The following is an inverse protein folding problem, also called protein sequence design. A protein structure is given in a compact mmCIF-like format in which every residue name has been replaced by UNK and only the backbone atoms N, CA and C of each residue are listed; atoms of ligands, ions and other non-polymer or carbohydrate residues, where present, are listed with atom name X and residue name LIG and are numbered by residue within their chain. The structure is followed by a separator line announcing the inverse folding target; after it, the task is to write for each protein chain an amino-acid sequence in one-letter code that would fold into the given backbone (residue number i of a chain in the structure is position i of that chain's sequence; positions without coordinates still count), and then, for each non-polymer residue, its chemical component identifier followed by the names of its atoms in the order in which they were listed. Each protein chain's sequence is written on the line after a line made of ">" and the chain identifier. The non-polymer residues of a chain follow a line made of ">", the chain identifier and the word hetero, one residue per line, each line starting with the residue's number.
data_IF_888237576200
#
_entry.id   IF_888237576200
#
_cell.length_a   1.000
_cell.length_b   1.000
_cell.length_c   1.000
_cell.angle_alpha   90.00
_cell.angle_beta   90.00
_cell.angle_gamma   90.00
#
_symmetry.space_group_name_H-M   'P 1'
#
loop_
_entity.id
_entity.type
_entity.pdbx_description
1 polymer ?
#
# COMPACT_ATOMS: atom_id res chain seq x y z
N UNK A 1 9.48 -1.20 -5.63
CA UNK A 1 8.16 -2.18 -6.29
C UNK A 1 8.62 -2.45 -7.83
N UNK A 2 8.63 -1.46 -8.14
CA UNK A 2 8.94 -1.55 -10.11
C UNK A 2 9.72 -2.38 -9.95
N UNK A 3 11.09 -2.48 -8.90
CA UNK A 3 12.34 -3.20 -9.08
C UNK A 3 11.73 -4.94 -9.02
N UNK A 4 11.11 -4.83 -7.57
CA UNK A 4 11.21 -6.35 -7.17
C UNK A 4 10.17 -7.00 -8.26
N UNK A 5 8.85 -6.18 -8.68
CA UNK A 5 7.99 -6.93 -10.26
C UNK A 5 8.89 -7.44 -11.28
N UNK A 6 10.15 -6.56 -11.56
CA UNK A 6 10.67 -6.86 -12.97
C UNK A 6 11.87 -8.11 -12.61
N UNK A 7 12.23 -8.42 -11.24
CA UNK A 7 12.85 -9.15 -11.02
C UNK A 7 11.97 -10.35 -10.29
N UNK A 8 10.85 -10.72 -10.31
CA UNK A 8 9.85 -11.47 -9.74
C UNK A 8 10.14 -11.49 -7.88
N UNK A 9 10.93 -10.55 -7.71
CA UNK A 9 10.50 -10.97 -5.86
C UNK A 9 9.64 -10.48 -5.45
N UNK A 10 8.75 -11.46 -4.65
CA UNK A 10 7.33 -11.08 -3.93
C UNK A 10 7.52 -10.30 -2.90
N UNK A 11 6.83 -9.39 -3.07
CA UNK A 11 6.66 -8.53 -1.92
C UNK A 11 5.03 -7.98 -1.14
N UNK A 12 5.13 -7.59 -0.60
CA UNK A 12 3.91 -6.98 0.11
C UNK A 12 3.48 -5.98 0.87
N UNK A 13 3.22 -4.65 0.68
CA UNK A 13 2.57 -3.40 1.57
C UNK A 13 1.55 -3.84 2.51
N UNK A 14 2.09 -3.53 3.63
CA UNK A 14 2.02 -3.61 4.83
C UNK A 14 0.62 -2.74 4.93
N UNK A 15 -0.75 -3.22 5.55
CA UNK A 15 -1.74 -2.06 5.67
C UNK A 15 -1.61 -1.16 6.56
N UNK A 16 -0.85 -1.31 7.62
CA UNK A 16 -0.07 -0.72 8.55
C UNK A 16 1.30 -0.64 8.91
N UNK A 17 1.81 -1.27 9.38
CA UNK A 17 3.27 -1.76 10.08
C UNK A 17 3.69 -2.83 9.21
N UNK A 18 4.95 -2.59 8.80
CA UNK A 18 5.29 -3.28 8.02
C UNK A 18 6.37 -5.05 8.65
N UNK A 19 6.62 -4.23 10.42
CA UNK A 19 6.84 -5.05 11.26
C UNK A 19 5.97 -6.26 11.52
N UNK A 20 4.93 -5.99 11.81
CA UNK A 20 3.81 -6.76 12.33
C UNK A 20 3.27 -7.98 11.15
N UNK A 21 3.38 -7.26 9.98
CA UNK A 21 3.04 -7.74 8.79
C UNK A 21 4.54 -8.93 8.44
N UNK A 22 5.45 -8.43 8.65
CA UNK A 22 6.38 -9.53 8.89
C UNK A 22 6.56 -10.70 10.23
N UNK A 23 6.20 -10.64 11.14
CA UNK A 23 6.28 -11.63 12.24
C UNK A 23 5.07 -12.28 11.82
N UNK A 24 3.86 -11.60 11.32
CA UNK A 24 2.45 -12.52 10.86
C UNK A 24 3.01 -13.21 9.97
N UNK A 25 4.05 -12.86 8.94
CA UNK A 25 3.84 -13.76 7.62
C UNK A 25 4.93 -14.72 8.49
N UNK A 26 5.79 -14.94 9.23
CA UNK A 26 6.91 -15.73 9.60
C UNK A 26 6.31 -16.47 11.05
N UNK A 27 5.89 -15.93 11.01
CA UNK A 27 4.82 -16.89 12.65
C UNK A 27 3.21 -17.59 12.18
N UNK A 28 3.19 -17.41 10.83
CA UNK A 28 1.83 -18.33 10.34
C UNK A 28 2.29 -19.57 10.33
N UNK A 29 1.38 -20.38 10.20
CA UNK A 29 1.23 -22.11 10.32
C UNK A 29 2.17 -22.58 8.78
N UNK A 30 1.51 -21.77 8.26
CA UNK A 30 2.31 -21.95 6.60
C UNK A 30 3.40 -21.78 6.33
N UNK A 31 4.36 -20.84 7.41
CA UNK A 31 5.60 -20.38 7.39
C UNK A 31 5.87 -19.77 6.06
N UNK A 32 5.55 -18.69 5.48
CA UNK A 32 5.43 -17.93 4.50
C UNK A 32 7.02 -17.07 3.92
N UNK A 33 7.84 -17.05 5.53
CA UNK A 33 8.93 -16.41 5.51
C UNK A 33 9.72 -17.12 6.79
N UNK A 34 10.91 -17.48 6.71
CA UNK A 34 11.72 -18.54 7.24
C UNK A 34 12.41 -17.67 8.82
N UNK A 35 12.75 -16.18 7.90
CA UNK A 35 13.98 -15.54 8.94
C UNK A 35 13.31 -14.12 8.79
N UNK A 36 13.74 -13.35 9.88
CA UNK A 36 13.15 -12.11 9.61
C UNK A 36 14.51 -11.23 9.27
N UNK A 37 14.88 -10.42 8.53
CA UNK A 37 15.76 -9.14 8.70
C UNK A 37 14.82 -7.85 8.89
N UNK A 38 15.38 -7.12 9.92
CA UNK A 38 14.98 -5.65 10.39
C UNK A 38 15.34 -4.98 11.39
N UNK A 39 14.70 -4.14 11.52
CA UNK A 39 15.03 -3.26 13.29
C UNK A 39 14.69 -4.64 14.31
N UNK A 40 15.68 -4.55 15.51
CA UNK A 40 14.96 -4.82 16.77
C UNK A 40 14.30 -4.85 17.36
N UNK A 41 13.42 -3.81 17.42
CA UNK A 41 11.87 -3.75 17.30
C UNK A 41 10.60 -4.68 17.00
N UNK A 42 11.21 -5.62 16.57
CA UNK A 42 10.85 -6.74 15.99
C UNK A 42 10.59 -7.66 16.91
N UNK A 43 11.65 -8.04 17.96
CA UNK A 43 11.87 -8.82 19.11
C UNK A 43 10.45 -8.33 19.90
N UNK A 44 10.10 -6.65 19.80
CA UNK A 44 8.97 -7.03 21.11
C UNK A 44 7.64 -7.54 20.87
N UNK A 45 7.45 -7.98 19.66
CA UNK A 45 6.22 -8.75 19.51
C UNK A 45 6.09 -10.13 19.80
N UNK A 46 5.34 -10.76 20.45
CA UNK A 46 5.19 -12.51 21.34
C UNK A 46 5.55 -12.82 20.41
N UNK A 47 6.56 -14.28 21.15
CA UNK A 47 7.01 -15.59 20.40
C UNK A 47 8.07 -15.26 18.88
N UNK A 48 8.41 -14.09 19.17
CA UNK A 48 9.76 -13.72 18.03
C UNK A 48 11.09 -14.14 19.09
N UNK A 49 11.91 -15.08 18.33
CA UNK A 49 12.96 -15.23 19.21
C UNK A 49 14.45 -14.77 18.63
N UNK A 50 14.51 -14.68 17.18
CA UNK A 50 15.47 -14.35 16.44
C UNK A 50 15.34 -13.31 15.42
N UNK A 51 15.78 -12.00 15.02
CA UNK A 51 16.04 -11.26 14.07
C UNK A 51 17.53 -11.12 13.64
N UNK A 52 17.40 -11.16 12.10
CA UNK A 52 19.20 -10.60 11.91
C UNK A 52 18.86 -8.94 11.35
N UNK A 53 20.00 -8.48 12.31
CA UNK A 53 19.98 -7.08 11.88
C UNK A 53 21.21 -6.57 11.34
N UNK A 54 21.87 -7.41 10.58
CA UNK A 54 23.10 -6.79 9.98
C UNK A 54 23.56 -8.26 8.73
N UNK A 55 23.36 -8.00 7.66
CA UNK A 55 23.78 -9.06 6.81
C UNK A 55 25.12 -7.99 5.84
N UNK A 56 26.60 -8.94 6.37
CA UNK A 56 27.41 -9.18 5.64
C UNK A 56 27.61 -10.25 3.92
N UNK A 57 27.03 -9.78 2.75
CA UNK A 57 26.91 -10.26 1.91
C UNK A 57 28.12 -10.86 0.96
N UNK A 58 29.14 -10.15 1.32
CA UNK A 58 30.74 -9.82 0.63
C UNK A 58 31.09 -11.37 1.25
N UNK A 59 30.65 -11.52 2.80
CA UNK A 59 31.61 -12.44 3.68
C UNK A 59 30.71 -13.62 3.80
N UNK A 60 29.04 -13.71 3.48
CA UNK A 60 28.66 -14.70 3.57
C UNK A 60 28.07 -14.69 5.22
N UNK A 61 27.69 -14.18 6.11
CA UNK A 61 27.72 -13.64 7.24
C UNK A 61 26.61 -12.80 7.74
N UNK A 62 25.89 -13.14 8.79
CA UNK A 62 24.86 -12.47 9.37
C UNK A 62 25.23 -12.16 10.85
N UNK A 63 24.44 -11.18 11.52
CA UNK A 63 24.39 -10.76 13.21
C UNK A 63 22.99 -10.92 12.93
N UNK A 64 22.80 -11.76 14.24
CA UNK A 64 21.41 -11.73 15.07
C UNK A 64 21.01 -11.39 16.37
N UNK A 65 20.50 -10.87 16.97
CA UNK A 65 19.91 -10.78 18.06
C UNK A 65 18.63 -11.40 18.60
N UNK A 66 18.68 -12.63 19.56
CA UNK A 66 18.25 -13.59 20.65
C UNK A 66 17.23 -13.14 21.45
N UNK A 67 15.80 -12.96 21.68
CA UNK A 67 15.42 -12.52 22.49
C UNK A 67 15.43 -13.68 23.95
N UNK A 68 15.03 -14.66 23.54
CA UNK A 68 15.37 -15.51 24.89
C UNK A 68 16.48 -15.74 25.71
N UNK A 69 17.91 -15.18 24.63
CA UNK A 69 19.05 -14.56 25.51
C UNK A 69 18.91 -13.27 25.78
N UNK A 70 18.44 -12.30 25.43
CA UNK A 70 18.31 -11.23 25.95
C UNK A 70 17.08 -11.26 27.76
N UNK A 71 16.32 -12.20 27.29
CA UNK A 71 15.29 -11.88 28.55
C UNK A 71 16.05 -12.45 29.71
N UNK A 72 16.63 -13.69 29.50
CA UNK A 72 17.69 -14.43 30.20
C UNK A 72 18.87 -13.80 30.84
N UNK A 73 19.03 -13.08 30.21
CA UNK A 73 20.27 -11.70 30.27
C UNK A 73 19.62 -10.91 31.60
N UNK A 74 18.42 -10.74 31.25
CA UNK A 74 17.63 -9.75 31.94
C UNK A 74 16.88 -9.89 33.07
N UNK A 75 16.94 -11.34 33.26
CA UNK A 75 15.98 -12.12 34.04
C UNK A 75 14.34 -11.38 34.41
N UNK A 76 13.94 -11.18 32.95
CA UNK A 76 12.83 -11.04 32.23
C UNK A 76 11.55 -12.21 32.16
N UNK A 77 10.24 -11.89 31.94
CA UNK A 77 9.55 -12.35 31.28
C UNK A 77 9.10 -11.59 30.20
N UNK A 78 8.11 -12.48 28.78
CA UNK A 78 7.98 -11.74 27.54
C UNK A 78 7.12 -10.44 28.18
N UNK A 79 6.27 -10.17 28.78
CA UNK A 79 5.54 -9.42 28.99
C UNK A 79 6.40 -8.01 29.78
N UNK A 80 7.44 -8.26 30.65
CA UNK A 80 8.17 -7.61 31.22
C UNK A 80 9.19 -7.31 30.38
N UNK A 81 9.82 -8.41 29.05
CA UNK A 81 10.78 -7.54 27.95
C UNK A 81 10.20 -6.21 27.14
N UNK A 82 8.40 -6.41 27.10
CA UNK A 82 7.98 -5.54 26.24
C UNK A 82 7.72 -4.33 26.89
N UNK A 83 7.46 -4.43 28.30
CA UNK A 83 7.33 -2.88 29.02
C UNK A 83 8.47 -2.43 28.95
N UNK A 84 9.63 -3.14 29.19
CA UNK A 84 10.48 -2.40 29.48
C UNK A 84 11.49 -1.92 27.89
N UNK A 85 11.18 -2.82 26.54
CA UNK A 85 11.69 -2.12 25.27
C UNK A 85 10.50 -0.86 25.37
N UNK A 86 9.23 -0.84 25.46
CA UNK A 86 8.66 0.46 25.56
C UNK A 86 9.20 1.52 25.86
N UNK A 87 9.33 1.34 27.47
CA UNK A 87 9.61 2.50 28.04
C UNK A 87 11.51 3.23 27.86
N UNK A 88 12.03 2.10 26.95
CA UNK A 88 13.41 2.78 26.71
C UNK A 88 13.05 3.38 25.40
N UNK A 89 12.09 3.17 25.06
CA UNK A 89 11.47 4.08 23.21
C UNK A 89 11.85 3.51 22.47
N UNK A 90 11.12 3.66 21.62
CA UNK A 90 10.86 3.06 20.00
C UNK A 90 9.83 3.52 19.10
N UNK A 91 9.60 3.38 18.27
CA UNK A 91 9.16 3.84 17.41
C UNK A 91 7.44 4.11 17.27
N UNK A 92 7.19 3.64 17.78
CA UNK A 92 5.58 3.09 18.67
C UNK A 92 5.52 3.90 19.84
N UNK A 93 6.44 4.33 20.81
CA UNK A 93 6.61 4.62 22.18
C UNK A 93 7.98 5.72 22.61
N UNK A 94 7.69 6.88 22.74
CA UNK A 94 8.85 7.95 23.24
C UNK A 94 9.47 7.23 24.61
N UNK A 95 10.70 7.25 24.46
CA UNK A 95 11.40 7.31 25.60
C UNK A 95 10.66 7.67 27.46
N UNK A 96 10.24 6.82 28.08
CA UNK A 96 8.86 7.16 29.47
C UNK A 96 9.88 8.71 30.09
N UNK A 97 9.87 9.65 29.96
CA UNK A 97 10.12 10.74 30.28
C UNK A 97 10.92 10.71 32.10
N UNK A 98 10.78 9.92 32.60
CA UNK A 98 10.98 10.20 34.24
C UNK A 98 12.28 9.31 33.99
N UNK A 99 12.55 8.55 33.31
CA UNK A 99 13.58 7.97 32.53
C UNK A 99 15.06 8.87 32.50
N UNK A 100 14.53 10.39 31.99
CA UNK A 100 15.36 11.42 31.81
C UNK A 100 15.71 12.62 32.90
N UNK A 101 15.43 12.18 33.96
CA UNK A 101 15.12 13.06 34.72
C UNK A 101 15.67 11.99 36.22
N UNK A 102 16.55 12.67 36.37
CA UNK A 102 17.69 12.28 37.75
C UNK A 102 16.85 12.50 38.70
N UNK A 103 16.23 13.23 39.34
CA UNK A 103 15.45 13.36 40.52
C UNK A 103 14.63 12.18 40.78
N UNK A 104 13.93 11.37 39.79
CA UNK A 104 13.31 10.74 40.19
C UNK A 104 13.52 9.09 40.62
N UNK A 105 14.89 9.17 40.67
CA UNK A 105 15.91 7.89 41.35
C UNK A 105 15.61 6.85 39.93
N UNK A 106 15.01 7.09 38.99
CA UNK A 106 15.15 6.11 37.96
C UNK A 106 16.42 5.85 37.00
N UNK A 107 17.40 7.02 36.91
CA UNK A 107 18.30 7.35 36.03
C UNK A 107 19.92 6.67 37.03
N UNK A 108 20.45 5.69 36.44
CA UNK A 108 21.94 5.75 37.16
C UNK A 108 22.89 6.79 36.36
N UNK A 109 22.43 6.95 35.39
CA UNK A 109 23.66 7.85 34.33
C UNK A 109 23.22 8.85 33.53
N UNK A 110 23.19 9.96 32.85
CA UNK A 110 22.63 10.71 32.25
C UNK A 110 22.94 10.27 30.35
N UNK A 111 22.15 9.93 30.02
CA UNK A 111 22.38 8.87 28.50
C UNK A 111 21.36 8.13 28.32
N UNK A 112 21.65 7.81 27.63
CA UNK A 112 20.63 6.36 26.62
C UNK A 112 20.11 5.78 27.90
N UNK A 113 18.47 5.50 28.05
CA UNK A 113 18.06 4.47 29.13
C UNK A 113 19.09 3.21 29.38
N UNK A 114 19.14 2.42 30.32
CA UNK A 114 20.06 1.05 29.97
C UNK A 114 18.66 0.36 30.17
N UNK A 115 18.84 -0.97 29.56
CA UNK A 115 17.95 -1.92 29.24
C UNK A 115 17.76 -1.98 30.82
N UNK A 116 19.16 -2.77 31.45
CA UNK A 116 19.06 -3.69 32.77
C UNK A 116 18.32 -3.46 33.59
N UNK A 117 18.43 -1.42 33.65
CA UNK A 117 18.38 -0.61 34.93
C UNK A 117 16.62 -0.81 34.82
N UNK A 118 15.90 -0.47 33.99
CA UNK A 118 15.00 -0.27 33.11
C UNK A 118 13.77 -1.63 33.29
N UNK A 119 14.51 -2.40 32.83
CA UNK A 119 14.05 -4.20 32.97
C UNK A 119 13.98 -4.27 34.87
N UNK A 120 14.70 -4.11 34.98
CA UNK A 120 14.57 -4.04 36.87
C UNK A 120 13.72 -3.02 37.97
N UNK A 121 13.21 -1.68 37.18
CA UNK A 121 12.45 -1.16 37.68
C UNK A 121 10.65 -1.70 37.26
N UNK A 122 11.27 -2.05 36.14
CA UNK A 122 9.72 -3.24 35.58
C UNK A 122 9.25 -4.01 36.53
N UNK A 123 10.50 -5.01 36.96
CA UNK A 123 9.89 -6.09 38.38
C UNK A 123 9.84 -5.39 39.31
N UNK A 124 10.11 -4.70 39.80
CA UNK A 124 10.15 -3.97 41.35
C UNK A 124 9.03 -3.25 41.08
N UNK A 125 8.56 -2.55 40.03
CA UNK A 125 7.06 -2.34 40.35
C UNK A 125 5.74 -3.53 39.46
N UNK A 126 6.47 -4.52 39.05
CA UNK A 126 5.36 -5.55 38.45
C UNK A 126 5.21 -5.17 37.44
N UNK A 127 4.81 -3.97 36.75
CA UNK A 127 4.46 -3.69 35.58
C UNK A 127 5.16 -2.44 35.05
N UNK A 128 5.38 -2.47 33.67
CA UNK A 128 5.59 -0.71 32.83
C UNK A 128 4.29 -0.11 33.47
N UNK A 129 2.78 -0.51 32.88
CA UNK A 129 1.80 0.59 32.96
C UNK A 129 2.03 0.77 34.81
N UNK A 130 2.28 0.23 35.67
CA UNK A 130 2.18 -0.03 37.24
C UNK A 130 3.30 1.06 37.33
N UNK A 131 4.39 1.11 37.00
CA UNK A 131 5.74 2.10 36.98
C UNK A 131 4.89 3.54 36.08
N UNK A 132 4.65 3.59 34.81
CA UNK A 132 4.01 4.29 34.59
C UNK A 132 2.89 5.44 35.17
N UNK A 133 2.32 4.84 35.82
CA UNK A 133 0.97 5.29 36.66
C UNK A 133 1.96 5.69 38.19
N UNK A 134 2.67 5.16 38.98
CA UNK A 134 3.68 5.47 39.88
C UNK A 134 3.88 7.04 39.52
N UNK A 135 4.23 7.39 38.20
CA UNK A 135 4.48 9.01 37.68
C UNK A 135 3.96 9.92 37.30
N UNK A 136 2.58 9.43 37.39
CA UNK A 136 1.66 10.02 36.52
C UNK A 136 1.49 12.07 36.80
N UNK A 137 1.81 12.06 38.01
CA UNK A 137 1.95 13.46 38.68
C UNK A 137 3.23 14.35 38.45
N UNK A 138 4.16 13.07 38.05
CA UNK A 138 5.36 14.33 37.30
C UNK A 138 5.19 14.99 35.81
N UNK A 139 5.60 16.13 35.91
CA UNK A 139 5.25 17.29 35.55
C UNK A 139 5.25 17.01 33.73
N UNK A 140 6.68 16.38 33.56
CA UNK A 140 6.90 16.27 32.17
C UNK A 140 6.09 14.46 31.30
N UNK A 141 5.38 13.55 32.74
CA UNK A 141 4.91 12.42 32.32
C UNK A 141 3.31 12.23 32.10
N UNK A 142 2.44 13.76 32.67
CA UNK A 142 1.66 14.61 33.18
C UNK A 142 1.31 15.31 30.99
N UNK A 143 2.13 16.46 31.18
CA UNK A 143 2.12 16.75 30.07
C UNK A 143 1.88 15.73 28.70
N UNK A 144 2.81 15.00 28.68
CA UNK A 144 3.33 14.20 27.38
C UNK A 144 1.78 12.95 27.52
N UNK A 145 1.23 13.38 28.28
CA UNK A 145 -0.03 11.91 28.38
C UNK A 145 0.96 10.59 28.31
N UNK A 146 1.62 11.04 28.59
CA UNK A 146 2.36 8.85 28.80
C UNK A 146 2.24 7.75 28.78
N UNK A 147 1.11 7.97 29.74
CA UNK A 147 0.34 6.55 30.28
C UNK A 147 -0.51 6.33 29.02
N UNK A 148 -1.32 6.88 28.63
CA UNK A 148 -2.08 6.55 27.15
C UNK A 148 -0.96 5.80 25.84
N UNK A 149 -0.25 6.89 25.30
CA UNK A 149 0.81 6.64 24.79
C UNK A 149 1.41 5.08 25.40
N UNK A 150 1.41 4.52 26.04
CA UNK A 150 2.14 3.63 26.78
C UNK A 150 1.35 2.39 26.31
N UNK A 151 0.11 2.34 26.85
CA UNK A 151 -1.29 1.52 26.85
C UNK A 151 -1.41 1.37 25.02
N UNK A 152 -1.76 2.90 24.49
CA UNK A 152 -1.40 2.59 23.17
C UNK A 152 -0.33 1.46 22.62
N UNK A 153 0.52 2.11 22.20
CA UNK A 153 2.09 1.63 22.14
C UNK A 153 2.11 -0.14 22.26
N UNK A 154 1.56 -0.91 23.66
CA UNK A 154 1.52 -2.01 23.80
C UNK A 154 0.45 -2.91 23.11
N UNK A 155 -0.84 -1.82 22.97
CA UNK A 155 -1.73 -2.86 22.52
C UNK A 155 -1.62 -2.48 20.68
N UNK A 156 -0.86 -1.65 20.50
CA UNK A 156 -0.27 -1.63 19.09
C UNK A 156 0.72 -3.07 18.47
N UNK A 157 1.46 -3.39 19.61
CA UNK A 157 2.01 -4.23 19.41
C UNK A 157 1.71 -5.76 19.25
N UNK A 158 0.95 -6.15 20.54
CA UNK A 158 -0.04 -6.99 20.36
C UNK A 158 -1.10 -7.29 19.87
N UNK A 159 -1.81 -6.40 18.88
CA UNK A 159 -2.93 -6.35 18.17
C UNK A 159 -2.91 -5.84 16.69
N UNK A 160 -1.41 -5.35 16.04
CA UNK A 160 -1.31 -5.28 15.00
C UNK A 160 -2.26 -5.79 14.04
N UNK A 161 -2.41 -4.88 13.00
CA UNK A 161 -3.64 -5.18 11.99
C UNK A 161 -2.72 -5.23 10.95
N UNK A 162 -2.87 -7.01 10.24
CA UNK A 162 -2.08 -7.09 9.40
C UNK A 162 -3.21 -7.74 8.24
N UNK A 163 -2.35 -7.86 7.32
CA UNK A 163 -3.05 -8.82 6.19
C UNK A 163 -3.09 -10.08 6.12
N UNK A 164 -3.96 -10.89 6.26
CA UNK A 164 -3.91 -12.60 5.44
C UNK A 164 -3.83 -12.76 4.11
N UNK A 165 -2.69 -13.16 4.12
CA UNK A 165 -2.13 -13.52 2.74
C UNK A 165 -3.67 -14.76 2.15
N UNK A 166 -3.86 -15.48 2.66
CA UNK A 166 -5.35 -16.69 2.18
C UNK A 166 -6.14 -15.69 2.17
N UNK A 167 -6.71 -15.30 2.28
CA UNK A 167 -8.02 -14.38 2.11
C UNK A 167 -8.19 -13.08 2.00
N UNK A 168 -7.25 -11.97 2.00
CA UNK A 168 -7.02 -10.96 1.90
C UNK A 168 -7.97 -10.14 3.11
N UNK A 169 -8.25 -10.54 3.87
CA UNK A 169 -8.82 -9.88 5.34
C UNK A 169 -7.79 -9.18 6.17
N UNK A 170 -8.37 -8.27 6.26
CA UNK A 170 -7.31 -7.33 7.10
C UNK A 170 -7.63 -7.32 8.80
N UNK A 171 -6.65 -7.58 9.76
CA UNK A 171 -7.22 -8.35 10.88
C UNK A 171 -6.20 -8.28 11.72
N UNK A 172 -6.72 -8.37 13.20
CA UNK A 172 -5.84 -8.50 14.06
C UNK A 172 -4.69 -9.02 14.06
N UNK A 173 -3.42 -9.17 14.60
CA UNK A 173 -1.99 -10.02 14.35
C UNK A 173 -3.06 -11.43 15.01
N UNK A 174 -3.47 -10.92 16.24
CA UNK A 174 -3.79 -12.48 17.19
C UNK A 174 -4.83 -13.64 16.34
N UNK A 175 -5.75 -12.97 15.77
CA UNK A 175 -6.84 -13.34 14.79
C UNK A 175 -6.18 -13.92 13.41
N UNK A 176 -5.07 -13.22 12.99
CA UNK A 176 -4.81 -14.35 11.60
C UNK A 176 -3.45 -15.02 12.38
N UNK A 177 -3.32 -15.01 12.92
CA UNK A 177 -2.38 -16.38 13.82
C UNK A 177 -3.20 -17.67 13.99
N UNK A 178 -4.42 -17.69 14.23
CA UNK A 178 -5.06 -18.40 14.69
C UNK A 178 -5.95 -19.14 14.06
N UNK A 179 -5.54 -20.22 13.19
CA UNK A 179 -6.00 -20.86 12.35
C UNK A 179 -7.42 -22.14 12.94
N UNK A 180 -6.82 -22.26 14.27
CA UNK A 180 -7.87 -23.75 14.74
C UNK A 180 -7.79 -23.38 15.91
N UNK A 181 -8.87 -23.18 16.84
CA UNK A 181 -9.21 -23.54 18.17
C UNK A 181 -9.83 -22.28 18.58
N UNK A 182 -10.13 -21.50 19.95
CA UNK A 182 -11.27 -20.39 19.76
C UNK A 182 -9.93 -19.38 19.97
N UNK A 183 -11.18 -18.29 19.27
CA UNK A 183 -10.73 -17.43 18.89
C UNK A 183 -10.42 -16.00 20.12
N UNK A 184 -9.18 -15.58 20.22
CA UNK A 184 -8.35 -14.65 20.62
C UNK A 184 -9.55 -13.52 21.09
N UNK A 185 -9.67 -13.51 22.33
CA UNK A 185 -10.37 -12.29 22.55
C UNK A 185 -9.53 -11.00 22.43
N UNK A 186 -10.41 -9.88 21.26
CA UNK A 186 -9.86 -8.46 20.83
C UNK A 186 -10.53 -7.42 21.29
N UNK A 187 -9.83 -6.77 22.36
CA UNK A 187 -10.61 -5.24 22.79
C UNK A 187 -11.62 -4.38 21.78
N UNK A 188 -12.85 -4.05 22.13
CA UNK A 188 -13.48 -3.56 21.58
C UNK A 188 -13.28 -2.33 21.15
N UNK A 189 -12.22 -1.37 21.98
CA UNK A 189 -11.56 -0.22 21.40
C UNK A 189 -10.88 -0.31 20.52
N UNK A 190 -10.04 -1.01 20.08
CA UNK A 190 -9.48 -0.73 19.21
C UNK A 190 -9.13 -0.07 18.45
N UNK A 191 -10.39 0.15 17.72
CA UNK A 191 -10.91 1.14 16.61
C UNK A 191 -9.92 2.78 16.91
N UNK A 192 -10.46 2.82 18.19
CA UNK A 192 -9.25 4.10 18.36
C UNK A 192 -8.00 4.56 18.58
N UNK A 193 -7.56 2.91 18.29
CA UNK A 193 -6.03 3.12 18.39
C UNK A 193 -5.65 3.15 16.64
N UNK A 194 -6.29 2.60 16.12
CA UNK A 194 -6.23 2.38 14.53
C UNK A 194 -7.37 2.75 13.94
N UNK A 195 -7.74 4.68 14.52
CA UNK A 195 -8.56 5.18 13.85
C UNK A 195 -9.01 5.80 12.62
N UNK A 196 -7.73 5.70 11.91
CA UNK A 196 -7.55 5.91 10.82
C UNK A 196 -7.69 4.69 9.23
N UNK A 197 -8.03 3.91 9.77
CA UNK A 197 -8.54 2.59 8.80
C UNK A 197 -9.29 2.47 7.66
N UNK A 198 -8.40 2.71 6.87
CA UNK A 198 -8.93 2.76 5.29
C UNK A 198 -9.89 1.60 4.88
N UNK A 199 -10.76 1.36 3.90
CA UNK A 199 -12.04 0.42 3.62
C UNK A 199 -10.44 -0.71 3.25
N UNK A 200 -11.18 -1.93 3.46
CA UNK A 200 -10.33 -3.45 3.03
C UNK A 200 -9.96 -3.39 1.43
N UNK A 201 -11.09 -2.61 1.00
CA UNK A 201 -10.44 -3.15 -0.78
C UNK A 201 -9.35 -1.83 -0.85
N UNK A 202 -9.02 -1.28 -0.35
CA UNK A 202 -8.27 0.25 -0.92
C UNK A 202 -6.79 -0.58 0.20
N UNK A 203 -6.95 -0.79 1.35
CA UNK A 203 -5.89 -1.74 1.63
C UNK A 203 -5.13 -2.80 1.09
N UNK A 204 -6.33 -3.38 0.38
CA UNK A 204 -5.73 -4.89 -0.40
C UNK A 204 -5.33 -4.00 -1.65
N UNK A 205 -5.86 -3.29 -2.08
CA UNK A 205 -4.87 -3.01 -3.63
C UNK A 205 -3.78 -1.99 -3.27
N UNK A 206 -3.38 -1.27 -2.49
CA UNK A 206 -2.06 -1.03 -1.51
C UNK A 206 -1.10 -2.02 -1.53
N UNK A 207 -1.50 -2.68 -0.92
CA UNK A 207 -0.86 -4.45 -0.27
C UNK A 207 -0.17 -5.21 -1.18
N UNK A 208 -1.56 -5.44 -2.58
CA UNK A 208 -1.06 -5.74 -3.92
C UNK A 208 -0.07 -4.99 -5.01
N UNK A 209 0.49 -3.68 -4.05
CA UNK A 209 0.96 -2.82 -5.39
C UNK A 209 0.41 -2.34 -6.42
N UNK A 210 -1.02 -2.80 -6.56
CA UNK A 210 -2.07 -2.13 -7.85
C UNK A 210 -2.38 -0.85 -7.72
N UNK A 211 -2.06 -0.07 -6.11
CA UNK A 211 -2.29 1.10 -6.05
C UNK A 211 -1.02 1.77 -5.51
N UNK A 212 -0.57 2.99 -6.43
CA UNK A 212 0.40 3.61 -5.40
C UNK A 212 -0.29 4.97 -4.03
N UNK A 213 1.27 4.11 -3.33
CA UNK A 213 1.05 4.63 -2.10
C UNK A 213 0.60 6.46 -2.47
N UNK A 214 1.16 7.25 -3.36
CA UNK A 214 1.10 8.26 -3.46
C UNK A 214 -0.21 9.00 -4.03
N UNK A 215 -0.89 7.92 -4.66
CA UNK A 215 -2.27 8.49 -4.83
C UNK A 215 -3.15 8.92 -3.96
N UNK A 216 -3.10 7.48 -2.60
CA UNK A 216 -3.61 7.76 -1.54
C UNK A 216 -3.36 9.34 -0.71
N UNK A 217 -1.88 9.33 -0.77
CA UNK A 217 -1.24 10.08 0.15
C UNK A 217 -1.87 11.78 -0.62
N UNK A 218 -2.00 11.69 -1.70
CA UNK A 218 -2.43 12.93 -2.45
C UNK A 218 -3.91 13.11 -2.20
N UNK A 219 -4.89 12.44 -1.98
CA UNK A 219 -6.45 12.32 -1.17
C UNK A 219 -5.81 12.66 -0.08
N UNK A 220 -5.23 12.10 0.76
CA UNK A 220 -5.72 12.41 2.46
C UNK A 220 -4.80 13.72 2.79
N UNK A 221 -3.86 14.12 2.10
CA UNK A 221 -3.68 15.42 1.76
C UNK A 221 -4.37 16.82 1.61
N UNK A 222 -4.93 16.39 0.73
CA UNK A 222 -5.78 17.00 -0.02
C UNK A 222 -4.94 17.91 -1.48
N UNK A 223 -3.73 17.28 -1.44
CA UNK A 223 -2.49 17.81 -2.48
C UNK A 223 -1.83 16.93 -3.24
N UNK A 224 -2.00 17.44 -4.54
CA UNK A 224 -1.56 16.46 -5.84
C UNK A 224 0.12 17.18 -6.67
N UNK A 225 1.33 16.58 -5.52
CA UNK A 225 2.54 17.45 -6.07
C UNK A 225 3.10 16.91 -7.09
N UNK A 226 3.47 17.77 -8.26
CA UNK A 226 4.10 17.63 -9.42
C UNK A 226 5.63 17.63 -8.95
N UNK A 227 5.93 16.77 -8.79
CA UNK A 227 7.48 17.63 -8.30
C UNK A 227 8.78 17.44 -10.15
N UNK A 228 9.67 18.53 -9.87
CA UNK A 228 10.38 18.67 -10.98
C UNK A 228 11.20 17.08 -11.31
N UNK A 229 11.40 16.85 -13.00
CA UNK A 229 11.86 15.52 -13.04
C UNK A 229 13.55 16.63 -13.32
N UNK A 230 14.24 15.43 -14.00
CA UNK A 230 15.79 15.56 -13.73
C UNK A 230 16.12 16.00 -14.65
N UNK A 231 15.71 16.42 -15.66
CA UNK A 231 16.23 17.71 -16.54
C UNK A 231 15.23 19.17 -15.97
N UNK A 232 14.58 18.94 -14.88
CA UNK A 232 14.29 20.53 -14.24
C UNK A 232 12.67 20.83 -15.30
N UNK A 233 12.55 19.98 -16.33
CA UNK A 233 11.07 19.85 -16.83
C UNK A 233 11.19 21.73 -17.61
N UNK A 234 11.49 22.27 -18.31
CA UNK A 234 11.86 23.68 -18.88
C UNK A 234 10.89 23.70 -20.30
N UNK A 235 11.17 22.54 -20.72
CA UNK A 235 9.80 22.37 -22.13
C UNK A 235 8.03 22.93 -22.18
N UNK A 236 7.83 24.12 -22.56
CA UNK A 236 6.36 24.10 -22.52
C UNK A 236 5.43 23.15 -22.91
N UNK A 237 5.88 21.58 -23.60
CA UNK A 237 5.37 21.27 -24.07
C UNK A 237 5.23 19.97 -23.19
N UNK A 238 6.30 19.88 -22.15
CA UNK A 238 6.08 18.61 -21.08
C UNK A 238 5.46 19.46 -19.74
N UNK A 239 5.41 20.57 -19.67
CA UNK A 239 4.80 21.28 -18.57
C UNK A 239 3.16 21.44 -18.87
N UNK A 240 2.68 21.31 -20.26
CA UNK A 240 1.59 21.53 -20.63
C UNK A 240 0.98 19.73 -20.45
N UNK A 241 1.82 19.04 -20.84
CA UNK A 241 1.68 17.23 -21.11
C UNK A 241 1.07 17.39 -19.33
N UNK A 242 2.44 17.38 -18.40
CA UNK A 242 1.83 17.44 -16.73
C UNK A 242 0.67 18.16 -16.40
N UNK A 243 0.50 19.63 -17.21
CA UNK A 243 -0.77 19.80 -16.64
C UNK A 243 -1.76 19.89 -16.76
N UNK A 244 -2.29 19.47 -18.05
CA UNK A 244 -3.48 19.39 -18.58
C UNK A 244 -3.51 18.02 -19.06
N UNK A 245 -3.07 16.90 -19.60
CA UNK A 245 -2.67 15.30 -19.67
C UNK A 245 -3.01 14.53 -18.94
N UNK A 246 -2.26 14.83 -17.83
CA UNK A 246 -1.95 14.35 -16.49
C UNK A 246 -2.81 14.52 -15.28
N UNK A 247 -3.24 15.87 -15.40
CA UNK A 247 -3.63 16.95 -13.96
C UNK A 247 -5.09 17.63 -14.02
N UNK A 248 -4.98 18.26 -14.79
CA UNK A 248 -6.59 19.18 -14.99
C UNK A 248 -7.79 18.63 -15.45
N UNK A 249 -7.22 17.81 -17.13
CA UNK A 249 -8.43 17.57 -17.68
C UNK A 249 -9.32 16.75 -16.88
N UNK A 250 -10.39 16.89 -16.84
CA UNK A 250 -11.36 15.74 -16.09
C UNK A 250 -11.72 14.11 -16.41
N UNK A 251 -10.96 14.00 -17.50
CA UNK A 251 -10.60 12.72 -18.02
C UNK A 251 -9.39 12.23 -18.23
N UNK A 252 -8.54 13.26 -17.39
CA UNK A 252 -6.91 12.53 -17.17
C UNK A 252 -6.72 11.65 -16.27
N UNK A 253 -5.85 11.19 -16.10
CA UNK A 253 -5.24 10.06 -15.21
C UNK A 253 -5.61 9.94 -14.03
N UNK A 254 -5.16 11.17 -13.13
CA UNK A 254 -5.06 11.84 -11.66
C UNK A 254 -6.71 11.64 -11.45
N UNK A 255 -7.21 12.53 -12.66
CA UNK A 255 -9.02 12.87 -12.01
C UNK A 255 -9.29 11.40 -11.87
N UNK A 256 -9.47 10.41 -12.87
CA UNK A 256 -10.17 9.55 -12.70
C UNK A 256 -9.13 8.42 -11.61
N UNK A 257 -8.24 8.09 -11.55
CA UNK A 257 -7.63 7.41 -10.12
C UNK A 257 -7.94 7.81 -8.71
N UNK A 258 -7.87 9.56 -8.68
CA UNK A 258 -8.48 9.95 -7.26
C UNK A 258 -10.34 9.20 -7.09
N UNK A 259 -11.10 10.07 -8.66
CA UNK A 259 -12.48 9.65 -8.14
C UNK A 259 -12.75 8.19 -8.34
N UNK A 260 -11.94 7.68 -8.77
CA UNK A 260 -11.97 5.88 -8.24
C UNK A 260 -11.66 5.52 -6.93
N UNK A 261 -10.64 6.16 -6.27
CA UNK A 261 -10.32 5.93 -4.74
C UNK A 261 -11.35 6.27 -4.10
N UNK A 262 -12.00 7.59 -4.09
CA UNK A 262 -12.86 8.37 -3.44
C UNK A 262 -14.37 7.66 -3.65
N UNK A 263 -14.62 6.73 -4.77
CA UNK A 263 -15.85 5.98 -4.88
C UNK A 263 -15.90 4.74 -4.20
N UNK A 264 -14.54 4.31 -3.66
CA UNK A 264 -14.46 2.94 -3.37
C UNK A 264 -14.22 3.67 -1.43
N UNK A 265 -14.29 4.71 -1.06
CA UNK A 265 -14.01 5.15 0.38
C UNK A 265 -15.37 5.48 1.13
N UNK A 266 -15.79 6.43 2.41
CA UNK A 266 -16.52 7.37 2.74
C UNK A 266 -17.19 7.83 2.06
N UNK A 267 -18.39 8.16 1.63
CA UNK A 267 -19.31 10.06 1.10
C UNK A 267 -18.48 10.68 1.29
N UNK A 268 -17.75 10.68 2.63
CA UNK A 268 -17.16 12.15 3.24
C UNK A 268 -15.81 12.69 2.17
N UNK A 269 -15.40 11.45 1.40
CA UNK A 269 -14.27 11.39 0.68
C UNK A 269 -14.49 12.09 -0.88
N UNK A 270 -15.33 12.10 -1.03
CA UNK A 270 -16.11 12.02 -2.32
C UNK A 270 -15.92 13.65 -2.47
N UNK A 271 -16.20 14.67 -1.67
CA UNK A 271 -16.73 15.86 -1.57
C UNK A 271 -15.59 16.72 -1.72
N UNK A 272 -14.16 16.21 -1.28
CA UNK A 272 -12.85 16.25 -0.53
C UNK A 272 -12.30 17.22 -1.72
N UNK A 273 -11.83 18.61 -1.32
CA UNK A 273 -11.38 18.97 -2.79
C UNK A 273 -9.15 19.02 -2.53
N UNK A 274 -8.99 18.27 -3.87
CA UNK A 274 -7.83 17.86 -4.23
C UNK A 274 -7.53 19.02 -5.13
N UNK A 275 -6.00 19.97 -4.62
CA UNK A 275 -5.40 20.51 -5.07
C UNK A 275 -4.12 20.24 -5.78
N UNK A 276 -3.92 20.72 -7.31
CA UNK A 276 -2.26 20.09 -7.48
C UNK A 276 -1.17 21.41 -7.57
N UNK A 277 -0.13 21.13 -7.19
CA UNK A 277 0.99 21.69 -7.35
C UNK A 277 2.14 21.48 -8.01
N UNK A 278 2.53 22.59 -8.73
CA UNK A 278 3.53 22.01 -9.54
C UNK A 278 4.52 22.66 -9.61
N UNK A 279 5.77 22.40 -10.18
CA UNK A 279 7.35 22.94 -9.60
C UNK A 279 7.67 23.90 -10.38
N UNK A 280 7.04 24.25 -11.55
CA UNK A 280 6.94 25.65 -12.08
C UNK A 280 5.81 26.85 -11.79
N UNK A 281 4.93 26.53 -11.01
CA UNK A 281 4.08 27.18 -10.63
C UNK A 281 3.89 27.05 -9.21
N UNK A 282 4.47 26.80 -8.07
CA UNK A 282 4.34 26.82 -6.63
C UNK A 282 3.03 27.33 -5.89
N UNK A 283 3.55 28.44 -6.43
CA UNK A 283 2.17 29.48 -5.42
C UNK A 283 0.84 29.52 -5.75
N UNK A 284 0.60 28.59 -7.00
CA UNK A 284 -0.63 28.41 -7.80
C UNK A 284 -1.85 27.02 -7.66
N UNK A 285 -2.55 27.00 -6.48
CA UNK A 285 -3.05 25.76 -6.41
C UNK A 285 -4.29 25.39 -7.39
N UNK A 286 -4.04 24.83 -8.35
CA UNK A 286 -5.43 24.36 -9.18
C UNK A 286 -6.45 23.41 -8.58
N UNK A 287 -7.50 23.31 -8.69
CA UNK A 287 -8.40 22.18 -8.35
C UNK A 287 -8.38 21.53 -9.28
N UNK A 288 -8.24 19.74 -8.86
CA UNK A 288 -8.12 18.70 -9.95
C UNK A 288 -10.09 18.41 -9.58
N UNK A 289 -10.61 18.47 -10.68
CA UNK A 289 -11.99 18.01 -11.51
C UNK A 289 -12.02 16.87 -11.25
N UNK A 290 -11.85 15.88 -9.77
CA UNK A 290 -12.24 14.65 -9.64
C UNK A 290 -14.02 14.30 -9.60
N UNK A 291 -14.38 15.43 -9.32
CA UNK A 291 -16.02 15.03 -8.51
C UNK A 291 -16.93 15.72 -10.13
N UNK A 292 -16.33 16.03 -11.19
CA UNK A 292 -16.65 16.54 -12.11
C UNK A 292 -17.32 15.70 -13.27
N UNK A 293 -18.45 16.33 -14.02
CA UNK A 293 -19.57 15.50 -14.83
C UNK A 293 -18.76 14.27 -15.59
N UNK A 294 -18.12 14.96 -16.42
CA UNK A 294 -17.30 13.82 -17.21
C UNK A 294 -16.53 12.94 -16.80
N UNK A 295 -15.67 12.89 -15.63
CA UNK A 295 -15.16 11.96 -15.21
C UNK A 295 -16.25 10.96 -14.63
N UNK A 296 -17.31 11.33 -13.78
CA UNK A 296 -18.38 10.38 -13.16
C UNK A 296 -18.92 9.58 -13.96
N UNK A 297 -19.29 10.09 -15.52
CA UNK A 297 -19.81 9.42 -16.38
C UNK A 297 -18.55 8.14 -17.39
N UNK A 298 -17.23 8.69 -17.51
CA UNK A 298 -16.48 8.04 -17.82
C UNK A 298 -16.47 6.54 -16.64
N UNK A 299 -16.56 6.68 -15.62
CA UNK A 299 -16.32 5.46 -14.37
C UNK A 299 -17.52 4.79 -14.47
N UNK A 300 -19.20 5.72 -14.77
CA UNK A 300 -19.84 4.46 -14.92
C UNK A 300 -19.80 4.15 -15.91
N UNK A 301 -19.43 4.95 -17.10
CA UNK A 301 -19.50 3.67 -18.47
C UNK A 301 -18.59 2.47 -18.28
N UNK A 302 -17.62 2.77 -17.50
CA UNK A 302 -16.93 1.85 -17.51
C UNK A 302 -17.18 0.11 -16.79
N UNK A 303 -18.11 0.56 -16.06
CA UNK A 303 -18.84 -0.62 -15.41
C UNK A 303 -19.84 -1.46 -16.07
N UNK A 304 -19.76 -1.35 -17.37
CA UNK A 304 -20.69 -1.79 -18.58
C UNK A 304 -19.67 -3.24 -19.28
N UNK A 305 -18.44 -2.73 -18.65
CA UNK A 305 -17.24 -4.13 -19.19
C UNK A 305 -17.76 -5.17 -18.66
N UNK A 306 -18.47 -6.30 -19.15
CA UNK A 306 -18.66 -7.44 -18.52
C UNK A 306 -18.26 -8.49 -19.66
N UNK A 307 -17.17 -9.27 -19.29
CA UNK A 307 -17.06 -10.62 -19.87
C UNK A 307 -16.55 -11.64 -18.99
N UNK A 308 -17.43 -12.54 -19.42
CA UNK A 308 -17.91 -13.75 -18.56
C UNK A 308 -16.69 -14.64 -18.54
N UNK A 309 -16.55 -15.61 -17.79
CA UNK A 309 -14.93 -16.31 -17.78
C UNK A 309 -15.37 -17.69 -19.27
N UNK A 310 -16.34 -17.79 -19.43
CA UNK A 310 -16.81 -18.98 -20.83
C UNK A 310 -15.96 -17.84 -21.93
N UNK A 311 -16.66 -17.03 -22.31
CA UNK A 311 -15.65 -16.30 -23.27
C UNK A 311 -14.17 -16.26 -23.28
N UNK A 312 -14.25 -15.62 -22.24
CA UNK A 312 -12.36 -15.19 -21.97
C UNK A 312 -11.60 -16.75 -22.20
N UNK A 313 -12.12 -18.28 -21.85
CA UNK A 313 -11.81 -19.07 -22.29
C UNK A 313 -12.41 -19.90 -23.75
N UNK A 314 -12.86 -19.23 -24.43
CA UNK A 314 -12.89 -19.38 -25.92
C UNK A 314 -12.05 -18.15 -26.26
N UNK A 315 -11.82 -17.21 -26.20
CA UNK A 315 -10.74 -16.51 -26.84
C UNK A 315 -9.61 -16.84 -26.53
N UNK A 316 -8.86 -17.29 -25.28
CA UNK A 316 -7.73 -17.63 -25.07
C UNK A 316 -7.78 -18.90 -26.11
N UNK A 317 -8.63 -19.57 -26.41
CA UNK A 317 -8.13 -20.97 -27.36
C UNK A 317 -8.27 -20.31 -28.66
N UNK A 318 -9.36 -19.52 -29.23
CA UNK A 318 -9.10 -19.21 -30.29
C UNK A 318 -7.93 -18.45 -30.69
N UNK A 319 -7.11 -17.45 -29.87
CA UNK A 319 -6.23 -17.19 -30.06
C UNK A 319 -5.09 -17.68 -29.83
N UNK A 320 -4.86 -18.73 -29.22
CA UNK A 320 -3.62 -19.53 -28.94
C UNK A 320 -3.17 -19.05 -28.16
N UNK A 321 -3.88 -18.37 -26.78
CA UNK A 321 -2.96 -17.50 -25.93
C UNK A 321 -2.96 -18.65 -24.78
N UNK A 322 -1.76 -18.47 -24.18
CA UNK A 322 -1.97 -18.98 -22.23
C UNK A 322 -2.33 -17.84 -21.21
N UNK A 323 -2.17 -16.41 -21.60
CA UNK A 323 -1.70 -15.14 -21.03
C UNK A 323 -2.90 -14.44 -21.48
N UNK A 324 -3.75 -13.66 -20.59
CA UNK A 324 -4.64 -12.52 -20.77
C UNK A 324 -3.89 -11.02 -19.84
N UNK A 325 -3.79 -10.82 -21.55
CA UNK A 325 -2.45 -9.36 -21.84
C UNK A 325 -3.60 -8.25 -23.05
N UNK A 326 -2.93 -7.31 -23.15
CA UNK A 326 -3.50 -6.42 -23.93
C UNK A 326 -3.55 -6.63 -25.25
N UNK A 327 -2.46 -7.20 -26.11
CA UNK A 327 -2.99 -8.16 -27.37
C UNK A 327 -4.30 -9.27 -27.05
N UNK A 328 -4.26 -10.02 -26.31
CA UNK A 328 -5.74 -10.59 -26.27
C UNK A 328 -6.68 -9.88 -26.16
N UNK A 329 -7.22 -8.92 -25.79
CA UNK A 329 -8.18 -7.99 -25.29
C UNK A 329 -8.40 -7.07 -26.60
N UNK A 330 -7.14 -6.50 -27.43
CA UNK A 330 -7.43 -6.20 -28.73
C UNK A 330 -8.06 -6.88 -29.74
N UNK A 331 -7.62 -7.95 -29.93
CA UNK A 331 -7.87 -9.27 -30.82
C UNK A 331 -9.13 -9.12 -30.60
N UNK A 332 -9.77 -9.53 -29.11
CA UNK A 332 -11.09 -9.90 -29.26
C UNK A 332 -11.89 -8.96 -29.86
N UNK A 333 -11.37 -7.18 -29.52
CA UNK A 333 -12.45 -6.02 -29.89
C UNK A 333 -12.27 -6.07 -31.01
N UNK A 334 -11.22 -6.11 -32.06
CA UNK A 334 -11.01 -5.88 -33.42
C UNK A 334 -12.15 -6.05 -34.32
N UNK A 335 -13.22 -7.34 -33.56
CA UNK A 335 -13.78 -7.68 -34.87
C UNK A 335 -15.31 -7.11 -34.05
N UNK A 336 -16.44 -6.18 -34.52
CA UNK A 336 -17.35 -5.56 -33.69
C UNK A 336 -18.60 -6.73 -33.73
N UNK A 337 -18.65 -7.79 -33.97
CA UNK A 337 -19.57 -8.65 -33.82
C UNK A 337 -19.02 -9.47 -32.46
N UNK A 338 -17.96 -9.87 -32.01
CA UNK A 338 -17.45 -9.98 -30.65
C UNK A 338 -17.27 -8.76 -29.72
N UNK A 339 -17.03 -7.87 -30.10
CA UNK A 339 -17.06 -6.96 -29.42
C UNK A 339 -18.60 -6.48 -28.66
N UNK A 340 -19.28 -6.49 -29.09
CA UNK A 340 -21.04 -6.62 -28.50
C UNK A 340 -21.20 -7.81 -27.78
N UNK A 341 -20.59 -8.45 -27.47
CA UNK A 341 -20.57 -9.15 -26.59
C UNK A 341 -20.15 -9.19 -25.29
N UNK A 342 -18.95 -8.14 -24.98
CA UNK A 342 -18.38 -7.70 -24.01
C UNK A 342 -19.71 -6.34 -23.38
N UNK A 343 -20.20 -6.30 -24.12
CA UNK A 343 -21.07 -5.28 -23.14
C UNK A 343 -21.93 -6.05 -22.46
N UNK A 344 -21.93 -5.60 -21.30
CA UNK A 344 -22.98 -5.80 -19.72
C UNK A 344 -24.41 -5.02 -19.56
N UNK A 345 -25.38 -5.31 -19.81
CA UNK A 345 -26.67 -5.04 -19.57
C UNK A 345 -26.88 -4.46 -18.21
N UNK A 346 -25.55 -5.02 -17.23
CA UNK A 346 -26.27 -4.76 -15.80
C UNK A 346 -24.54 -5.04 -15.33
N UNK A 347 -24.56 -4.56 -14.57
CA UNK A 347 -23.47 -4.25 -13.62
C UNK A 347 -23.47 -6.09 -12.77
N UNK A 348 -22.83 -6.76 -13.19
CA UNK A 348 -22.42 -8.28 -12.70
C UNK A 348 -21.34 -8.06 -11.68
N UNK A 349 -21.12 -8.54 -10.51
CA UNK A 349 -20.03 -9.16 -9.69
C UNK A 349 -18.84 -9.93 -10.19
N UNK A 350 -17.68 -9.54 -10.71
CA UNK A 350 -16.98 -10.80 -11.25
C UNK A 350 -16.40 -11.06 -10.13
N UNK A 351 -16.41 -12.60 -10.20
CA UNK A 351 -15.96 -13.71 -9.07
C UNK A 351 -13.99 -14.23 -9.25
N UNK A 352 -14.42 -14.58 -10.49
CA UNK A 352 -12.64 -15.05 -11.05
C UNK A 352 -11.87 -14.33 -11.09
N UNK A 353 -10.72 -14.98 -10.31
CA UNK A 353 -9.38 -14.21 -10.75
C UNK A 353 -8.61 -13.49 -12.01
N UNK A 354 -9.45 -14.23 -12.72
CA UNK A 354 -9.36 -14.42 -14.92
C UNK A 354 -10.02 -13.55 -15.44
N UNK A 355 -11.34 -12.74 -15.09
CA UNK A 355 -12.27 -12.34 -15.50
C UNK A 355 -12.05 -11.37 -14.88
N UNK A 356 -11.50 -10.80 -13.55
CA UNK A 356 -11.06 -9.31 -12.97
C UNK A 356 -9.77 -8.89 -13.68
N UNK A 357 -8.86 -10.04 -14.16
CA UNK A 357 -7.68 -9.37 -14.76
C UNK A 357 -8.29 -8.73 -16.02
N UNK A 358 -9.03 -9.80 -17.01
CA UNK A 358 -9.80 -9.38 -18.39
C UNK A 358 -10.56 -8.20 -18.26
N UNK A 359 -11.59 -8.09 -17.45
CA UNK A 359 -12.31 -6.78 -17.27
C UNK A 359 -11.58 -5.18 -17.33
N UNK A 360 -10.33 -5.77 -16.41
CA UNK A 360 -9.61 -4.64 -15.67
C UNK A 360 -9.26 -3.94 -17.12
N UNK A 361 -8.32 -4.70 -18.20
CA UNK A 361 -7.60 -4.58 -19.27
C UNK A 361 -8.73 -3.63 -19.81
N UNK A 362 -9.67 -4.43 -20.27
CA UNK A 362 -10.80 -3.54 -20.97
C UNK A 362 -11.09 -2.40 -20.94
N UNK A 363 -11.33 -2.22 -19.31
CA UNK A 363 -11.99 -0.86 -18.72
C UNK A 363 -10.86 -0.01 -18.94
N UNK A 364 -9.42 -0.45 -18.52
CA UNK A 364 -8.14 0.33 -19.50
C UNK A 364 -8.14 1.10 -20.19
N UNK A 365 -8.55 -0.12 -21.43
CA UNK A 365 -8.13 0.31 -22.98
C UNK A 365 -9.39 1.57 -23.07
N UNK A 366 -10.08 1.01 -22.52
CA UNK A 366 -11.96 2.75 -22.94
C UNK A 366 -11.42 3.51 -22.54
N UNK A 367 -10.67 3.52 -20.98
CA UNK A 367 -10.34 4.70 -19.97
C UNK A 367 -8.93 5.42 -20.52
N UNK A 368 -8.11 4.77 -21.61
CA UNK A 368 -7.13 5.75 -22.10
C UNK A 368 -7.47 6.13 -23.79
N UNK A 369 -8.78 5.73 -23.74
CA UNK A 369 -9.24 6.24 -25.37
C UNK A 369 -8.45 5.46 -26.22
N UNK A 370 -8.51 4.19 -26.12
CA UNK A 370 -7.96 3.02 -27.07
C UNK A 370 -9.03 2.22 -27.46
N UNK A 371 -10.22 2.02 -27.00
CA UNK A 371 -11.36 1.48 -27.00
C UNK A 371 -12.77 2.79 -26.96
N UNK A 372 -13.83 2.63 -27.80
CA UNK A 372 -14.81 3.49 -27.96
C UNK A 372 -15.71 3.05 -26.72
N UNK A 373 -17.02 3.75 -26.40
CA UNK A 373 -17.74 3.24 -25.53
C UNK A 373 -18.49 2.18 -26.08
N UNK A 374 -18.52 1.67 -27.18
CA UNK A 374 -19.04 0.57 -28.33
C UNK A 374 -18.50 -0.13 -28.51
N UNK A 375 -17.62 -0.14 -27.53
CA UNK A 375 -15.68 -1.36 -26.87
C UNK A 375 -15.43 -1.63 -28.23
N UNK A 376 -15.35 -1.10 -29.84
CA UNK A 376 -14.62 -0.70 -30.94
C UNK A 376 -13.51 -0.27 -30.61
N UNK A 377 -12.87 -0.29 -31.54
CA UNK A 377 -10.95 0.44 -31.38
C UNK A 377 -11.52 1.78 -32.13
N UNK A 378 -10.85 3.10 -31.61
CA UNK A 378 -10.65 4.18 -32.23
C UNK A 378 -9.51 3.59 -33.00
N UNK A 379 -8.82 5.08 -33.29
CA UNK A 379 -7.31 5.28 -34.28
C UNK A 379 -6.62 5.17 -33.55
N UNK A 380 -6.16 5.42 -32.42
CA UNK A 380 -4.98 4.54 -31.83
C UNK A 380 -5.23 3.65 -31.23
N UNK A 381 -6.15 2.55 -31.05
CA UNK A 381 -6.61 1.51 -30.69
C UNK A 381 -6.10 0.78 -31.73
N UNK A 382 -6.46 0.75 -33.02
CA UNK A 382 -6.14 0.53 -34.03
C UNK A 382 -4.63 0.65 -34.58
N UNK A 383 -4.27 1.79 -34.21
CA UNK A 383 -1.98 1.40 -34.40
C UNK A 383 -2.17 0.77 -33.28
N UNK A 384 -2.29 0.63 -32.29
CA UNK A 384 -1.68 -0.17 -31.05
C UNK A 384 -1.93 -1.65 -31.29
N UNK A 385 -3.47 -1.75 -31.75
CA UNK A 385 -3.40 -3.41 -32.45
C UNK A 385 -2.42 -3.86 -33.59
N UNK A 386 -2.59 -2.83 -34.61
CA UNK A 386 -1.58 -3.12 -35.56
C UNK A 386 0.30 -3.13 -35.43
N UNK A 387 0.18 -2.36 -34.20
CA UNK A 387 1.83 -2.61 -33.83
C UNK A 387 1.86 -3.90 -33.07
N UNK A 388 1.32 -4.50 -32.46
CA UNK A 388 1.14 -5.99 -31.87
C UNK A 388 1.00 -7.31 -33.02
N UNK A 389 0.50 -6.54 -33.71
CA UNK A 389 0.61 -7.57 -35.23
C UNK A 389 1.90 -7.98 -35.91
N UNK A 390 2.34 -6.56 -36.23
CA UNK A 390 3.69 -6.71 -36.72
C UNK A 390 5.26 -7.08 -35.98
N UNK A 391 4.61 -6.84 -34.79
CA UNK A 391 6.34 -6.50 -33.99
C UNK A 391 5.81 -7.82 -32.94
N UNK A 392 6.25 -8.87 -33.01
CA UNK A 392 6.29 -10.49 -31.88
C UNK A 392 6.94 -9.65 -30.70
N UNK A 393 6.17 -8.90 -29.98
CA UNK A 393 6.25 -8.00 -28.78
C UNK A 393 6.16 -9.38 -27.54
N UNK A 394 7.34 -9.05 -27.08
CA UNK A 394 7.50 -10.22 -25.79
C UNK A 394 6.86 -9.33 -24.49
N UNK A 395 6.33 -9.91 -23.47
CA UNK A 395 5.97 -9.04 -21.85
C UNK A 395 6.55 -7.47 -21.89
N UNK A 396 8.10 -8.17 -22.19
CA UNK A 396 8.79 -6.65 -22.07
C UNK A 396 9.14 -5.60 -22.77
N UNK A 397 8.18 -5.46 -23.95
CA UNK A 397 7.97 -4.74 -25.10
C UNK A 397 6.81 -3.69 -25.24
N UNK A 398 5.07 -4.87 -24.61
CA UNK A 398 3.90 -4.08 -24.42
C UNK A 398 4.07 -3.06 -23.57
N UNK A 399 5.01 -2.65 -22.23
CA UNK A 399 4.83 -1.12 -21.39
C UNK A 399 5.50 0.07 -22.33
N UNK A 400 6.70 -0.24 -22.85
CA UNK A 400 7.06 0.16 -23.65
C UNK A 400 6.53 1.06 -25.10
N UNK A 401 5.75 0.45 -25.56
CA UNK A 401 4.99 0.24 -26.81
C UNK A 401 3.46 1.05 -26.30
N UNK A 402 2.66 0.97 -25.76
CA UNK A 402 1.73 1.37 -25.05
C UNK A 402 2.00 2.73 -24.46
N UNK A 403 3.13 3.47 -23.84
CA UNK A 403 3.85 4.33 -23.21
C UNK A 403 4.19 5.26 -24.50
N UNK A 404 4.99 4.62 -25.66
CA UNK A 404 5.01 5.11 -27.06
C UNK A 404 3.94 6.14 -27.44
N UNK A 405 2.61 5.23 -27.26
CA UNK A 405 1.53 5.69 -28.07
C UNK A 405 1.00 6.72 -27.55
N UNK A 406 0.73 6.57 -25.88
CA UNK A 406 0.20 7.45 -25.11
C UNK A 406 1.04 9.17 -25.11
N UNK A 407 2.34 8.95 -25.76
CA UNK A 407 3.16 10.42 -25.83
C UNK A 407 3.01 10.84 -27.01
N UNK A 408 2.66 10.33 -28.15
CA UNK A 408 2.08 10.48 -29.37
C UNK A 408 0.49 11.39 -29.24
N UNK A 409 0.14 10.81 -28.81
CA UNK A 409 -1.63 10.96 -28.50
C UNK A 409 -1.31 12.04 -27.29
N UNK A 410 -0.78 12.48 -26.69
CA UNK A 410 -0.05 13.69 -25.89
C UNK A 410 0.37 14.61 -26.81
N UNK A 411 0.98 14.53 -27.63
CA UNK A 411 1.94 15.37 -28.47
C UNK A 411 2.96 15.84 -28.01
N UNK A 412 3.70 14.62 -26.77
CA UNK A 412 4.98 15.12 -26.39
C UNK A 412 5.86 14.27 -27.40
N UNK A 413 5.67 13.60 -28.10
CA UNK A 413 6.28 12.80 -29.55
C UNK A 413 5.63 13.02 -30.96
N UNK A 414 6.57 13.10 -31.47
CA UNK A 414 5.75 13.82 -32.53
C UNK A 414 5.83 12.28 -33.46
N UNK A 415 4.58 11.82 -34.58
CA UNK A 415 4.47 10.51 -35.17
C UNK A 415 5.17 11.06 -36.92
N UNK A 416 5.77 12.45 -37.39
CA UNK A 416 6.22 12.68 -38.60
C UNK A 416 7.09 12.34 -38.10
N UNK A 417 7.66 12.29 -40.05
CA UNK A 417 9.36 11.59 -40.06
C UNK A 417 9.90 13.19 -40.23
N UNK A 418 11.28 12.81 -39.29
CA UNK A 418 11.81 13.99 -39.78
C UNK A 418 12.70 14.08 -40.83
#
# INVERSE_FOLDING_TARGET
>A
LRMCRYLHIGYVVAPYQATGQLVMMERHPKQYVHAMYGPSELLAFDDVDKVILHMDLRHGKFQYASKVALMSTLQCNEAEFLDTVLLVGMEYCPTFPALQDESTGLVTSVGTPNLRVVSQHVRQYRSGFLLCSHFSEHPMVAKAAYLDQFCHARAMIKYNIVLSPDDGAIVPLPLALCERGPKPEIPSDLHEIFSFRLPEQVLLYLSRGLMSTSVLGSLLSGFVIEPAPLDNGETQEYRHFVRTYLTEDPTSPRCVAIALICGAMHPFWRQRKVSAVYWFQPQVDVTVPHDAQPTQHLISRMSQWHVPAAMLDEELRRQNSSTIDIPLCLHTTADPARAKHTVGLTAVRLEKKDELVANSLWRFLELRGFLTAEHTHTAYGRALFAAFQHVRVNDRLQEPLFMALELIRARVLSADEF
#
